data_IF_313874635931
#
_entry.id   IF_313874635931
#
_cell.length_a   1.000
_cell.length_b   1.000
_cell.length_c   1.000
_cell.angle_alpha   90.00
_cell.angle_beta   90.00
_cell.angle_gamma   90.00
#
_symmetry.space_group_name_H-M   'P 1'
#
loop_
_entity.id
_entity.type
_entity.pdbx_description
1 polymer ?
#
# COMPACT_ATOMS: atom_id res chain seq x y z
N UNK A 1 -3.69 4.22 5.51
CA UNK A 1 -3.28 6.30 5.19
C UNK A 1 -1.35 6.25 4.83
N UNK A 2 -1.86 6.80 4.25
CA UNK A 2 -0.78 7.48 3.10
C UNK A 2 0.16 8.72 4.29
N UNK A 3 0.52 7.78 5.25
CA UNK A 3 1.87 8.62 6.64
C UNK A 3 2.93 8.11 6.73
N UNK A 4 3.46 9.16 7.36
CA UNK A 4 5.03 8.45 8.33
C UNK A 4 4.61 8.89 9.89
N UNK A 5 5.64 8.46 10.47
CA UNK A 5 5.36 9.01 12.13
C UNK A 5 6.67 8.54 12.71
N UNK A 6 7.25 8.84 14.35
CA UNK A 6 8.33 8.90 14.78
C UNK A 6 7.69 7.93 16.09
N UNK A 7 8.06 6.58 15.93
CA UNK A 7 7.67 5.78 16.80
C UNK A 7 6.02 5.13 16.76
N UNK A 8 5.16 6.09 15.69
CA UNK A 8 3.65 6.27 15.63
C UNK A 8 3.42 4.53 14.95
N UNK A 9 2.93 3.62 15.27
CA UNK A 9 2.38 2.42 15.30
C UNK A 9 0.80 2.43 14.15
N UNK A 10 0.59 3.50 13.89
CA UNK A 10 -0.61 3.89 13.36
C UNK A 10 -0.39 4.29 11.67
N UNK A 11 0.94 4.97 11.95
CA UNK A 11 1.03 5.24 10.53
C UNK A 11 1.43 4.30 9.88
N UNK A 12 1.54 4.05 8.18
CA UNK A 12 2.57 3.40 7.32
C UNK A 12 3.41 3.06 7.43
N UNK A 13 4.53 4.43 7.22
CA UNK A 13 5.88 4.41 7.69
C UNK A 13 6.34 4.68 9.15
N UNK A 14 7.25 3.89 9.83
CA UNK A 14 7.10 4.64 11.55
C UNK A 14 8.91 4.20 11.33
N UNK A 15 9.61 5.44 11.52
CA UNK A 15 10.75 5.70 12.36
C UNK A 15 11.00 5.42 13.66
N UNK A 16 11.85 4.03 14.21
CA UNK A 16 11.76 3.61 15.31
C UNK A 16 12.40 4.57 16.13
N UNK A 17 11.97 4.60 17.11
CA UNK A 17 13.21 5.11 18.68
C UNK A 17 14.35 4.20 18.79
N UNK A 18 15.30 4.08 18.05
CA UNK A 18 16.52 3.31 18.27
C UNK A 18 17.53 4.16 17.38
N UNK A 19 18.76 3.55 18.13
CA UNK A 19 20.50 4.00 18.26
C UNK A 19 20.39 4.40 16.51
N UNK A 20 19.79 3.20 16.00
CA UNK A 20 20.20 2.91 14.34
C UNK A 20 19.30 3.43 13.80
N UNK A 21 19.44 4.71 12.52
CA UNK A 21 17.96 5.03 11.96
C UNK A 21 17.70 4.12 10.62
N UNK A 22 16.24 3.78 10.73
CA UNK A 22 15.65 3.09 9.56
C UNK A 22 14.36 3.12 9.28
N UNK A 23 14.06 3.01 8.23
CA UNK A 23 12.63 3.72 8.10
C UNK A 23 11.75 2.02 8.19
N UNK A 24 10.96 2.02 8.86
CA UNK A 24 9.92 0.72 8.98
C UNK A 24 8.65 0.73 8.17
N UNK A 25 8.75 0.35 6.82
CA UNK A 25 7.95 0.40 5.86
C UNK A 25 6.59 -1.12 6.51
N UNK A 26 5.01 -0.55 6.75
CA UNK A 26 4.64 -1.57 7.43
C UNK A 26 3.52 -2.14 6.07
N UNK A 27 3.28 -1.92 5.45
CA UNK A 27 2.25 -2.12 4.37
C UNK A 27 2.94 -3.78 3.69
N UNK A 28 3.52 -4.24 3.57
CA UNK A 28 3.96 -5.83 2.83
C UNK A 28 3.62 -6.53 3.69
N UNK A 29 2.73 -7.85 3.43
CA UNK A 29 2.03 -8.64 4.48
C UNK A 29 3.16 -10.41 3.37
N UNK A 30 3.23 -11.30 4.23
CA UNK A 30 3.65 -12.39 3.85
C UNK A 30 3.05 -13.04 2.26
N UNK A 31 2.16 -12.17 1.94
CA UNK A 31 1.64 -13.09 1.17
C UNK A 31 2.52 -12.25 -0.71
N UNK A 32 3.01 -11.35 -0.55
CA UNK A 32 4.57 -10.84 -1.14
C UNK A 32 5.12 -11.31 -1.61
N UNK A 33 6.11 -11.36 -2.89
CA UNK A 33 7.04 -11.83 -2.76
C UNK A 33 8.20 -10.90 -2.93
N UNK A 34 9.15 -11.21 -2.09
CA UNK A 34 10.27 -10.52 -1.40
C UNK A 34 10.71 -9.60 -1.78
N UNK A 35 11.44 -10.41 -2.79
CA UNK A 35 12.42 -10.01 -4.37
C UNK A 35 11.87 -8.61 -5.03
N UNK A 36 10.74 -9.10 -5.29
CA UNK A 36 9.76 -7.76 -5.83
C UNK A 36 9.64 -6.42 -5.35
N UNK A 37 9.22 -6.81 -3.79
CA UNK A 37 8.98 -6.15 -2.72
C UNK A 37 10.12 -5.18 -2.67
N UNK A 38 11.12 -5.64 -2.45
CA UNK A 38 12.75 -5.22 -2.28
C UNK A 38 12.95 -4.23 -3.02
N UNK A 39 12.92 -4.76 -4.22
CA UNK A 39 13.16 -4.04 -5.35
C UNK A 39 12.11 -2.55 -5.82
N UNK A 40 10.74 -3.02 -5.97
CA UNK A 40 10.01 -1.77 -5.78
C UNK A 40 10.37 -0.51 -4.91
N UNK A 41 10.23 -1.26 -3.50
CA UNK A 41 10.73 -0.35 -2.86
C UNK A 41 12.53 0.36 -2.44
N UNK A 42 13.14 0.14 -2.96
CA UNK A 42 14.54 0.57 -3.69
C UNK A 42 14.68 1.55 -4.62
N UNK A 43 13.65 1.17 -5.57
CA UNK A 43 13.91 2.51 -6.85
C UNK A 43 12.33 3.45 -6.18
N UNK A 44 11.46 3.46 -5.48
CA UNK A 44 10.53 4.19 -4.91
C UNK A 44 11.59 5.04 -4.42
N UNK A 45 12.29 4.65 -3.30
CA UNK A 45 13.12 5.67 -2.67
C UNK A 45 14.31 6.05 -2.84
N UNK A 46 15.04 5.70 -4.41
CA UNK A 46 16.17 6.34 -5.41
C UNK A 46 15.22 6.99 -5.67
N UNK A 47 14.20 7.24 -6.35
CA UNK A 47 13.61 7.95 -7.42
C UNK A 47 13.10 9.49 -6.34
N UNK A 48 12.85 9.12 -4.74
CA UNK A 48 12.53 9.70 -4.18
C UNK A 48 13.72 11.00 -3.63
N UNK A 49 15.24 10.10 -3.74
CA UNK A 49 16.56 10.97 -3.43
C UNK A 49 16.67 11.68 -4.39
N UNK A 50 16.74 11.02 -5.90
CA UNK A 50 17.43 11.47 -7.48
C UNK A 50 16.31 13.18 -7.10
N UNK A 51 15.10 12.67 -7.46
CA UNK A 51 13.76 13.80 -7.70
C UNK A 51 13.73 14.80 -6.31
N UNK A 52 14.42 14.80 -5.18
CA UNK A 52 14.44 16.08 -4.07
C UNK A 52 13.26 15.49 -3.30
N UNK A 53 12.02 14.44 -3.65
CA UNK A 53 10.83 14.81 -3.32
C UNK A 53 10.79 15.35 -1.73
N UNK A 54 9.97 16.16 -1.32
CA UNK A 54 9.92 16.51 -0.16
C UNK A 54 8.86 15.46 0.60
N UNK A 55 9.17 14.76 1.55
CA UNK A 55 8.10 14.17 2.40
C UNK A 55 7.23 14.88 3.09
N UNK A 56 6.00 14.56 3.56
CA UNK A 56 4.59 15.52 4.12
C UNK A 56 5.22 15.21 5.88
N UNK A 57 4.64 16.49 6.42
CA UNK A 57 5.16 16.45 7.23
C UNK A 57 4.51 15.15 8.73
N UNK A 58 5.39 14.82 9.65
CA UNK A 58 5.16 13.77 10.10
C UNK A 58 3.99 13.38 11.23
N UNK A 59 3.18 12.47 11.59
CA UNK A 59 2.28 12.38 12.14
C UNK A 59 2.47 11.80 13.29
N UNK A 60 1.89 12.71 14.59
CA UNK A 60 2.24 12.71 15.67
C UNK A 60 1.22 12.16 16.64
N UNK A 61 -0.31 11.77 15.74
CA UNK A 61 -1.37 11.36 16.84
C UNK A 61 -1.90 9.90 16.26
N UNK A 62 -2.58 8.90 16.71
CA UNK A 62 -3.00 7.99 16.42
C UNK A 62 -3.83 7.83 15.81
N UNK A 63 -3.44 7.46 14.15
CA UNK A 63 -4.59 7.56 12.73
C UNK A 63 -6.10 7.12 13.32
N UNK A 64 -5.79 5.61 13.87
CA UNK A 64 -6.85 4.92 14.46
C UNK A 64 -8.10 5.74 15.13
N UNK A 65 -7.64 6.98 15.93
CA UNK A 65 -8.91 7.16 16.21
C UNK A 65 -9.19 8.64 15.89
N UNK A 66 -9.21 8.84 14.94
CA UNK A 66 -9.67 9.33 13.71
C UNK A 66 -10.94 8.68 12.37
N UNK A 67 -11.78 9.49 12.64
CA UNK A 67 -13.15 8.97 11.92
C UNK A 67 -12.70 9.30 10.09
N UNK A 68 -12.75 8.46 9.18
CA UNK A 68 -12.64 8.55 7.74
C UNK A 68 -12.69 10.15 7.37
N UNK A 69 -13.93 10.69 7.74
CA UNK A 69 -14.21 12.54 7.21
C UNK A 69 -12.88 13.38 7.33
N UNK A 70 -12.35 13.16 9.28
CA UNK A 70 -11.32 14.06 9.55
C UNK A 70 -10.03 13.43 8.89
N UNK A 71 -9.77 12.12 8.52
CA UNK A 71 -8.36 12.02 8.08
C UNK A 71 -8.47 12.72 6.47
N UNK A 72 -9.58 12.42 5.53
CA UNK A 72 -9.91 13.23 4.06
C UNK A 72 -9.80 15.20 4.70
N UNK A 73 -9.96 15.70 5.35
CA UNK A 73 -10.34 16.93 6.18
C UNK A 73 -8.47 17.25 5.81
N UNK A 74 -7.85 16.59 6.82
CA UNK A 74 -5.93 16.37 6.88
C UNK A 74 -5.70 16.06 5.80
N UNK A 75 -6.12 15.80 4.61
CA UNK A 75 -5.23 15.82 3.88
C UNK A 75 -4.45 14.41 3.23
N UNK A 76 -5.07 13.23 4.02
CA UNK A 76 -4.44 11.83 4.37
C UNK A 76 -4.81 11.06 3.58
N UNK A 77 -4.03 10.32 2.04
CA UNK A 77 -4.31 9.82 1.34
C UNK A 77 -4.77 8.02 1.93
N UNK A 78 -5.29 7.54 0.94
CA UNK A 78 -5.62 6.29 1.56
C UNK A 78 -4.57 4.94 0.88
N UNK A 79 -4.78 4.10 1.31
CA UNK A 79 -4.11 3.07 0.41
C UNK A 79 -5.48 2.41 -0.71
N UNK A 80 -4.93 2.06 -1.55
CA UNK A 80 -6.25 1.19 -2.36
C UNK A 80 -6.51 0.01 -1.38
N UNK A 81 -8.04 -0.03 -1.57
CA UNK A 81 -9.35 -0.85 -0.57
C UNK A 81 -8.95 -2.35 -1.43
N UNK A 82 -9.12 -2.26 -2.39
CA UNK A 82 -8.99 -3.58 -3.28
C UNK A 82 -7.57 -4.19 -4.23
N UNK A 83 -7.33 -5.31 -4.41
CA UNK A 83 -6.63 -5.57 -5.32
C UNK A 83 -6.28 -5.10 -6.80
N UNK A 84 -7.71 -4.46 -7.21
CA UNK A 84 -8.22 -4.23 -8.63
C UNK A 84 -7.48 -2.74 -8.51
N UNK A 85 -7.92 -1.71 -7.04
CA UNK A 85 -7.47 -0.62 -7.46
C UNK A 85 -6.01 -0.37 -7.28
N UNK A 86 -5.35 -1.17 -6.74
CA UNK A 86 -3.76 -2.02 -6.45
C UNK A 86 -3.46 -1.44 -7.99
N UNK A 87 -3.95 -2.52 -8.62
CA UNK A 87 -3.27 -3.07 -10.15
C UNK A 87 -3.78 -1.28 -11.15
N UNK A 88 -4.48 -0.61 -10.57
CA UNK A 88 -5.24 0.41 -11.86
C UNK A 88 -4.16 1.18 -11.41
N UNK A 89 -3.74 1.78 -10.01
CA UNK A 89 -2.69 2.42 -9.29
C UNK A 89 -1.16 2.36 -9.57
N UNK A 90 -1.17 1.04 -9.93
CA UNK A 90 0.21 0.45 -10.47
C UNK A 90 0.22 0.29 -11.50
N UNK A 91 -0.60 0.37 -12.33
CA UNK A 91 -0.95 0.85 -14.12
C UNK A 91 -0.11 2.51 -14.35
N UNK A 92 -0.34 3.12 -13.83
CA UNK A 92 -0.15 5.13 -14.20
C UNK A 92 1.05 5.15 -13.55
N UNK A 93 1.90 4.07 -12.60
CA UNK A 93 3.10 4.98 -12.14
C UNK A 93 4.08 4.28 -12.68
N UNK A 94 4.99 5.13 -13.43
CA UNK A 94 6.31 4.79 -14.23
C UNK A 94 7.37 3.90 -13.63
N UNK A 95 7.45 4.61 -12.25
CA UNK A 95 8.81 4.19 -11.23
C UNK A 95 8.29 2.99 -10.97
N UNK A 96 7.41 2.30 -10.31
CA UNK A 96 6.90 1.10 -9.91
C UNK A 96 6.88 -0.11 -11.22
N UNK A 97 6.63 -0.08 -12.24
CA UNK A 97 6.58 -0.31 -13.63
C UNK A 97 8.19 -0.83 -13.81
N UNK A 98 9.02 0.56 -13.66
CA UNK A 98 10.50 0.10 -14.35
C UNK A 98 10.81 -0.60 -13.44
N UNK A 99 10.42 -0.30 -12.16
CA UNK A 99 11.39 -1.98 -10.97
C UNK A 99 10.89 -3.13 -11.60
N UNK A 100 9.95 -3.39 -12.00
CA UNK A 100 9.16 -4.62 -11.87
C UNK A 100 9.99 -5.34 -13.49
N UNK A 101 11.08 -4.31 -14.30
CA UNK A 101 10.99 -4.47 -15.73
C UNK A 101 10.58 -5.44 -16.10
N UNK A 102 10.70 -6.91 -16.94
CA UNK A 102 10.36 -8.18 -17.85
C UNK A 102 9.00 -8.66 -16.81
N UNK A 103 9.00 -8.28 -15.95
CA UNK A 103 8.28 -9.69 -14.83
C UNK A 103 6.84 -8.26 -14.79
N UNK A 104 6.96 -7.19 -15.37
CA UNK A 104 5.80 -6.38 -15.12
C UNK A 104 4.43 -6.73 -15.75
N UNK A 105 4.80 -7.35 -16.91
CA UNK A 105 3.32 -8.01 -17.44
C UNK A 105 2.71 -9.12 -17.13
N UNK A 106 3.98 -9.86 -16.95
CA UNK A 106 3.22 -11.26 -16.28
C UNK A 106 2.96 -11.19 -15.00
N UNK A 107 2.96 -10.19 -13.92
CA UNK A 107 2.68 -9.69 -12.87
C UNK A 107 1.52 -9.14 -13.15
N UNK A 108 1.32 -8.27 -13.62
CA UNK A 108 0.12 -7.83 -14.07
C UNK A 108 -1.04 -8.92 -14.69
N UNK A 109 -0.94 -9.62 -15.37
CA UNK A 109 -2.26 -10.74 -16.20
C UNK A 109 -1.94 -11.19 -14.58
N UNK A 110 -1.51 -11.86 -13.88
CA UNK A 110 -1.31 -13.29 -13.04
C UNK A 110 -2.55 -12.32 -11.64
N UNK A 111 -2.27 -11.40 -11.58
CA UNK A 111 -3.05 -10.43 -10.70
C UNK A 111 -4.47 -10.09 -10.73
N UNK A 112 -4.60 -9.39 -11.86
CA UNK A 112 -5.86 -9.72 -12.59
C UNK A 112 -6.57 -10.91 -12.89
N UNK A 113 -6.07 -11.98 -13.16
CA UNK A 113 -7.25 -13.30 -12.98
C UNK A 113 -6.97 -13.66 -11.53
N UNK A 114 -6.42 -13.26 -10.50
CA UNK A 114 -6.54 -13.34 -9.09
C UNK A 114 -7.58 -12.90 -8.36
N UNK A 115 -7.84 -11.48 -9.27
CA UNK A 115 -9.17 -10.54 -9.08
C UNK A 115 -10.43 -10.94 -9.30
N UNK A 116 -9.94 -11.37 -10.72
CA UNK A 116 -11.34 -11.72 -11.52
C UNK A 116 -11.89 -13.26 -11.16
N UNK A 117 -10.72 -13.99 -10.09
CA UNK A 117 -11.18 -15.61 -9.56
C UNK A 117 -12.09 -14.86 -8.32
N UNK A 118 -11.83 -14.09 -7.77
CA UNK A 118 -12.09 -13.38 -6.21
C UNK A 118 -13.89 -13.00 -6.88
N UNK A 119 -13.88 -12.00 -7.97
CA UNK A 119 -15.43 -11.15 -8.03
C UNK A 119 -15.69 -12.12 -8.45
N UNK A 120 -15.93 -13.05 -9.22
CA UNK A 120 -16.84 -14.25 -9.26
C UNK A 120 -17.26 -15.40 -8.38
N UNK A 121 -16.32 -15.51 -7.43
CA UNK A 121 -16.48 -16.15 -6.16
C UNK A 121 -18.00 -15.44 -5.24
N UNK A 122 -18.89 -17.25 -4.72
CA UNK A 122 -20.02 -16.02 -4.58
C UNK A 122 -19.48 -16.63 -2.39
N UNK A 123 -19.78 -15.46 -1.70
CA UNK A 123 -18.91 -15.81 -0.78
C UNK A 123 -19.72 -16.41 0.02
N UNK A 124 -19.52 -16.77 1.70
CA UNK A 124 -20.17 -17.86 2.92
C UNK A 124 -21.20 -16.61 3.27
N UNK A 125 -20.34 -14.89 3.39
CA UNK A 125 -21.01 -13.82 3.97
C UNK A 125 -22.26 -13.35 2.90
N UNK A 126 -22.60 -13.77 1.82
CA UNK A 126 -23.47 -13.35 0.76
C UNK A 126 -24.62 -14.22 0.99
N UNK A 127 -24.35 -16.15 0.85
CA UNK A 127 -25.16 -16.91 1.24
C UNK A 127 -26.02 -16.55 3.11
N UNK A 128 -25.18 -16.34 3.41
CA UNK A 128 -25.80 -15.84 4.80
C UNK A 128 -26.52 -14.71 4.89
N UNK A 129 -26.42 -13.53 4.43
CA UNK A 129 -27.31 -12.71 4.51
C UNK A 129 -28.21 -12.44 3.68
N UNK A 130 -28.26 -13.08 2.30
CA UNK A 130 -29.01 -13.09 1.35
C UNK A 130 -30.22 -14.56 1.15
N UNK A 131 -29.40 -15.89 1.37
CA UNK A 131 -30.54 -16.97 0.76
C UNK A 131 -31.83 -17.00 1.99
N UNK A 132 -31.34 -16.26 3.23
CA UNK A 132 -32.23 -16.88 4.12
C UNK A 132 -33.04 -15.51 4.70
N UNK A 133 -33.38 -14.78 3.91
CA UNK A 133 -34.56 -13.58 3.42
C UNK A 133 -35.95 -14.54 3.03
#
# INVERSE_FOLDING_TARGET
>A
YISWGRGNRSSLIRIPKSKNKRIEFRVPDASCNPYLTFSVLLKAGLDGVINELQAPPPINYNLYDLGIEKIKEKGIELLPSTLKDALKELKKDPVVKSALLKAYDAFMRAKWKEWDEYRLYVTQWEFEKYLNI
#
